data_IF_746337783805
#
_entry.id   IF_746337783805
#
_cell.length_a   1.000
_cell.length_b   1.000
_cell.length_c   1.000
_cell.angle_alpha   90.00
_cell.angle_beta   90.00
_cell.angle_gamma   90.00
#
_symmetry.space_group_name_H-M   'P 1'
#
loop_
_entity.id
_entity.type
_entity.pdbx_description
1 polymer ?
#
# COMPACT_ATOMS: atom_id res chain seq x y z
N UNK A 1 5.26 33.35 9.93
CA UNK A 1 3.82 32.66 10.16
C UNK A 1 3.61 31.49 10.16
N UNK A 2 3.72 30.62 11.01
CA UNK A 2 3.12 29.29 10.95
C UNK A 2 2.45 28.94 9.66
N UNK A 3 3.04 28.41 8.69
CA UNK A 3 2.26 27.46 7.88
C UNK A 3 1.50 26.11 8.63
N UNK A 4 0.89 25.85 8.81
CA UNK A 4 0.19 24.99 9.66
C UNK A 4 -1.16 24.61 8.80
N UNK A 5 -0.72 23.99 7.41
CA UNK A 5 -1.90 23.60 6.52
C UNK A 5 -1.30 22.99 5.42
N UNK A 6 -0.03 22.41 5.56
CA UNK A 6 0.47 21.22 4.53
C UNK A 6 0.23 19.76 4.51
N UNK A 7 -0.36 19.29 5.90
CA UNK A 7 -0.46 18.20 6.63
C UNK A 7 -1.46 16.72 5.22
N UNK A 8 -2.40 17.32 4.97
CA UNK A 8 -3.22 16.23 4.13
C UNK A 8 -2.69 15.58 2.65
N UNK A 9 -1.94 16.92 2.33
CA UNK A 9 -1.35 16.39 1.25
C UNK A 9 0.06 15.70 1.01
N UNK A 10 0.78 15.99 2.21
CA UNK A 10 1.80 14.90 2.43
C UNK A 10 1.91 13.62 2.69
N UNK A 11 0.43 13.54 3.43
CA UNK A 11 0.29 12.18 3.93
C UNK A 11 -0.15 11.22 2.82
N UNK A 12 -1.34 12.04 1.74
CA UNK A 12 -1.45 11.60 0.48
C UNK A 12 -0.70 11.53 -0.31
N UNK A 13 0.09 11.61 -0.15
CA UNK A 13 1.49 11.17 -1.53
C UNK A 13 2.53 10.14 -0.86
N UNK A 14 2.77 10.07 0.56
CA UNK A 14 2.91 9.05 1.42
C UNK A 14 2.42 7.97 1.27
N UNK A 15 1.04 7.94 1.26
CA UNK A 15 0.44 6.46 1.14
C UNK A 15 0.37 6.16 -0.25
N UNK A 16 0.28 7.46 -1.29
CA UNK A 16 0.43 6.41 -2.62
C UNK A 16 2.08 6.28 -3.33
N UNK A 17 2.66 6.34 -2.40
CA UNK A 17 4.21 5.95 -2.43
C UNK A 17 4.52 4.60 -2.21
N UNK A 18 3.75 4.31 -0.68
CA UNK A 18 3.81 3.76 0.41
C UNK A 18 2.98 2.06 -0.99
N UNK A 19 1.76 2.29 -1.04
CA UNK A 19 0.89 1.69 -2.33
C UNK A 19 1.51 0.97 -3.40
N UNK A 20 2.61 2.28 -3.73
CA UNK A 20 3.49 2.04 -5.19
C UNK A 20 4.85 1.16 -5.27
N UNK A 21 5.40 1.50 -4.09
CA UNK A 21 6.40 0.61 -3.78
C UNK A 21 5.71 -1.32 -2.85
N UNK A 22 5.21 -1.21 -2.18
CA UNK A 22 4.30 -2.18 -1.86
C UNK A 22 4.01 -3.07 -3.36
N UNK A 23 3.03 -2.80 -3.99
CA UNK A 23 3.25 -2.46 -5.61
C UNK A 23 4.50 -3.25 -6.16
N UNK A 24 5.69 -2.54 -6.19
CA UNK A 24 6.52 -3.12 -6.92
C UNK A 24 7.32 -4.69 -6.09
N UNK A 25 7.01 -4.54 -5.03
CA UNK A 25 7.87 -5.55 -4.46
C UNK A 25 7.22 -6.71 -3.77
N UNK A 26 5.78 -6.75 -3.89
CA UNK A 26 4.82 -7.91 -3.44
C UNK A 26 4.26 -8.47 -4.73
N UNK A 27 3.90 -7.64 -5.40
CA UNK A 27 2.82 -8.16 -6.85
C UNK A 27 2.76 -9.47 -7.10
N UNK A 28 1.87 -9.79 -7.12
CA UNK A 28 1.87 -11.57 -7.39
C UNK A 28 2.13 -12.53 -6.42
N UNK A 29 2.64 -12.23 -5.06
CA UNK A 29 2.82 -12.91 -4.10
C UNK A 29 1.75 -13.00 -3.55
N UNK A 30 1.53 -14.11 -2.62
CA UNK A 30 0.39 -14.84 -1.71
C UNK A 30 -0.03 -13.69 -0.79
N UNK A 31 -0.98 -13.55 -0.79
CA UNK A 31 -1.79 -12.66 0.16
C UNK A 31 -1.50 -12.54 1.55
N UNK A 32 -1.16 -13.77 2.36
CA UNK A 32 -0.33 -14.18 3.36
C UNK A 32 0.99 -13.78 3.57
N UNK A 33 1.81 -13.31 2.38
CA UNK A 33 3.08 -12.88 2.46
C UNK A 33 3.01 -11.57 2.49
N UNK A 34 1.92 -10.96 1.99
CA UNK A 34 1.41 -9.27 1.45
C UNK A 34 1.17 -9.07 3.03
N UNK A 35 0.05 -9.31 3.66
CA UNK A 35 -0.48 -8.64 4.67
C UNK A 35 0.36 -8.17 5.75
N UNK A 36 1.68 -8.29 6.18
CA UNK A 36 2.55 -8.47 7.25
C UNK A 36 2.92 -7.25 6.51
N UNK A 37 3.56 -7.32 5.59
CA UNK A 37 4.13 -5.99 4.93
C UNK A 37 3.19 -5.05 4.33
N UNK A 38 2.18 -4.76 4.09
CA UNK A 38 1.16 -3.91 4.09
C UNK A 38 1.12 -3.38 5.65
N UNK A 39 1.05 -4.18 6.76
CA UNK A 39 0.45 -3.70 7.95
C UNK A 39 1.70 -2.58 8.11
N UNK A 40 3.00 -3.06 8.28
CA UNK A 40 4.17 -2.45 8.45
C UNK A 40 4.53 -1.25 7.79
N UNK A 41 4.56 -1.25 6.43
CA UNK A 41 3.86 0.03 5.60
C UNK A 41 3.05 1.38 6.42
N UNK A 42 1.68 0.48 6.71
CA UNK A 42 0.67 1.07 7.48
C UNK A 42 1.05 1.97 8.65
N UNK A 43 2.09 0.94 9.78
CA UNK A 43 2.68 1.32 11.30
C UNK A 43 3.59 2.50 11.47
N UNK A 44 4.72 2.33 9.61
CA UNK A 44 5.63 3.40 9.15
C UNK A 44 5.25 4.68 8.85
N UNK A 45 3.77 4.83 8.35
CA UNK A 45 2.74 5.94 8.29
C UNK A 45 2.27 6.99 9.83
N UNK A 46 1.83 5.47 11.06
CA UNK A 46 1.61 6.23 11.67
C UNK A 46 -0.21 5.93 11.17
N UNK A 47 -0.61 5.00 10.59
CA UNK A 47 -2.12 4.77 10.38
C UNK A 47 -2.45 3.19 10.95
N UNK A 48 -3.27 3.27 11.73
CA UNK A 48 -3.97 2.61 12.60
C UNK A 48 -5.05 2.18 11.92
N UNK A 49 -5.42 1.06 10.63
CA UNK A 49 -6.17 0.72 10.39
C UNK A 49 -6.63 -0.47 10.51
N UNK A 50 -7.59 -0.74 11.00
CA UNK A 50 -8.46 -2.38 10.60
C UNK A 50 -7.96 -3.45 9.79
N UNK A 51 -7.81 -4.80 10.32
CA UNK A 51 -7.50 -5.72 9.55
C UNK A 51 -7.78 -6.20 8.08
N UNK A 52 -9.20 -5.81 8.70
CA UNK A 52 -9.96 -5.89 7.15
C UNK A 52 -9.34 -5.09 6.05
N UNK A 53 -9.44 -3.91 6.66
CA UNK A 53 -8.90 -2.63 5.37
C UNK A 53 -7.26 -3.08 4.89
N UNK A 54 -6.60 -3.34 6.27
CA UNK A 54 -5.14 -4.09 6.02
C UNK A 54 -4.84 -4.97 4.66
N UNK A 55 -6.39 -6.08 4.93
CA UNK A 55 -6.37 -7.37 4.12
C UNK A 55 -7.05 -6.70 2.59
N UNK A 56 -7.83 -6.22 2.40
CA UNK A 56 -8.42 -5.15 1.08
C UNK A 56 -7.01 -4.75 0.27
N UNK A 57 -6.40 -3.62 0.85
CA UNK A 57 -5.35 -3.58 0.73
C UNK A 57 -3.88 -4.01 0.11
N UNK A 58 -3.75 -5.32 0.88
CA UNK A 58 -2.87 -6.08 0.88
C UNK A 58 -3.38 -7.03 -1.11
N UNK A 59 -4.64 -7.29 -0.38
CA UNK A 59 -5.47 -8.32 -2.14
C UNK A 59 -5.21 -7.62 -2.78
N UNK A 60 -5.00 -6.01 -3.15
CA UNK A 60 -5.20 -4.69 -4.26
C UNK A 60 -3.65 -5.25 -4.37
N UNK A 61 -2.86 -4.94 -3.84
CA UNK A 61 -1.26 -5.27 -3.68
C UNK A 61 -1.00 -6.53 -4.64
N UNK A 62 -1.51 -7.63 -4.07
CA UNK A 62 -0.79 -9.25 -4.52
C UNK A 62 -2.07 -9.29 -6.17
N UNK A 63 -3.18 -8.99 -5.74
CA UNK A 63 -4.17 -8.82 -7.42
C UNK A 63 -3.00 -8.11 -8.68
N UNK A 64 -2.26 -7.01 -8.82
CA UNK A 64 -2.05 -6.29 -9.89
C UNK A 64 -0.95 -7.36 -10.38
N UNK A 65 -0.30 -8.12 -10.20
CA UNK A 65 0.64 -9.23 -10.66
C UNK A 65 -0.41 -9.27 -12.18
N UNK A 66 -1.61 -9.67 -12.60
CA UNK A 66 -1.89 -10.51 -13.49
C UNK A 66 -2.42 -9.57 -14.64
N UNK A 67 -1.46 -7.80 -15.16
CA UNK A 67 -1.32 -7.34 -15.98
C UNK A 67 -0.18 -7.88 -16.88
N UNK A 68 0.43 -9.11 -16.56
CA UNK A 68 0.97 -9.71 -17.74
C UNK A 68 0.51 -10.26 -18.79
N UNK A 69 0.38 -8.88 -19.77
CA UNK A 69 -0.37 -8.96 -21.17
C UNK A 69 0.60 -10.26 -21.99
N UNK A 70 -0.03 -11.20 -21.56
CA UNK A 70 0.34 -12.42 -22.19
C UNK A 70 -0.03 -12.28 -24.07
N UNK A 71 0.66 -11.66 -24.99
CA UNK A 71 1.50 -11.36 -26.04
C UNK A 71 1.16 -12.83 -26.62
N UNK A 72 -0.10 -13.97 -26.93
CA UNK A 72 -0.41 -14.86 -27.69
C UNK A 72 -0.13 -14.35 -29.03
#
# INVERSE_FOLDING_TARGET
MKTTDDAPTDLAQRIEAADESLRISFSGMPLDEVVPEVRRSLDELDLDLSDETVRDWAQHVSDRADYVLEIH
#
